data_IF_991081776363
#
_entry.id   IF_991081776363
#
_cell.length_a   1.000
_cell.length_b   1.000
_cell.length_c   1.000
_cell.angle_alpha   90.00
_cell.angle_beta   90.00
_cell.angle_gamma   90.00
#
_symmetry.space_group_name_H-M   'P 1'
#
loop_
_entity.id
_entity.type
_entity.pdbx_description
1 polymer ?
#
# COMPACT_ATOMS: atom_id res chain seq x y z
N UNK A 1 -3.95 -2.85 2.32
CA UNK A 1 -5.65 -2.82 1.89
C UNK A 1 -5.92 -1.77 1.41
N UNK A 2 -6.78 -1.46 0.26
CA UNK A 2 -7.41 -0.74 0.05
C UNK A 2 -8.88 -0.70 0.12
N UNK A 3 -9.54 0.33 0.89
CA UNK A 3 -10.89 0.60 1.19
C UNK A 3 -11.85 1.69 0.64
N UNK A 4 -12.56 1.58 -0.14
CA UNK A 4 -13.53 2.64 -0.34
C UNK A 4 -15.30 2.87 -0.76
N UNK A 5 -15.28 3.77 -0.29
CA UNK A 5 -17.14 3.36 -0.46
C UNK A 5 -17.46 3.79 -2.02
N UNK A 6 -19.03 2.81 -2.28
CA UNK A 6 -19.36 2.52 -3.64
C UNK A 6 -18.82 2.24 -4.83
N UNK A 7 -18.52 2.25 -5.76
CA UNK A 7 -17.72 1.42 -6.78
C UNK A 7 -17.03 2.50 -7.60
N UNK A 8 -16.71 1.96 -8.29
CA UNK A 8 -16.08 3.32 -9.80
C UNK A 8 -14.57 3.64 -9.60
N UNK A 9 -14.14 2.89 -8.20
CA UNK A 9 -12.64 3.30 -7.80
C UNK A 9 -11.69 2.43 -9.01
N UNK A 10 -10.53 3.20 -9.50
CA UNK A 10 -9.61 2.95 -10.37
C UNK A 10 -8.34 2.38 -9.13
N UNK A 11 -7.44 1.72 -9.93
CA UNK A 11 -6.14 0.89 -8.86
C UNK A 11 -5.57 2.06 -8.82
N UNK A 12 -5.57 2.96 -9.60
CA UNK A 12 -4.11 4.10 -9.65
C UNK A 12 -4.68 4.89 -8.10
N UNK A 13 -5.83 5.00 -7.36
CA UNK A 13 -6.38 5.81 -6.57
C UNK A 13 -5.55 5.12 -5.83
N UNK A 14 -6.09 3.83 -5.48
CA UNK A 14 -5.63 2.92 -4.38
C UNK A 14 -4.24 3.02 -4.16
N UNK A 15 -2.95 2.91 -5.28
CA UNK A 15 -2.01 2.99 -5.45
C UNK A 15 -1.55 4.05 -4.77
N UNK A 16 -1.76 5.59 -5.36
CA UNK A 16 -1.70 6.89 -5.05
C UNK A 16 -2.03 7.32 -3.75
N UNK A 17 -3.19 6.68 -2.92
CA UNK A 17 -3.63 6.86 -1.55
C UNK A 17 -2.35 5.70 -0.20
N UNK A 18 -2.02 4.98 -1.08
CA UNK A 18 -0.38 4.24 -0.81
C UNK A 18 0.23 5.10 -0.49
N UNK A 19 0.96 5.97 -1.78
CA UNK A 19 1.66 6.32 -1.91
C UNK A 19 1.33 7.62 -1.05
N UNK A 20 0.50 8.42 -1.26
CA UNK A 20 0.48 9.47 -0.09
C UNK A 20 0.78 8.88 1.37
N UNK A 21 1.54 8.18 2.03
CA UNK A 21 2.25 8.08 3.16
C UNK A 21 3.43 8.45 3.19
N UNK A 22 4.26 8.50 1.73
CA UNK A 22 5.35 9.04 1.68
C UNK A 22 5.95 10.03 2.89
N UNK A 23 5.14 11.08 2.92
CA UNK A 23 6.15 12.20 4.08
C UNK A 23 6.10 11.85 5.14
N UNK A 24 5.22 10.56 5.58
CA UNK A 24 4.84 10.28 6.93
C UNK A 24 6.45 9.19 7.00
N UNK A 25 7.30 9.17 6.20
CA UNK A 25 8.13 7.71 6.58
C UNK A 25 9.45 9.00 6.25
N UNK A 26 10.16 8.68 7.68
CA UNK A 26 11.24 9.32 7.82
C UNK A 26 12.57 8.13 7.27
N UNK A 27 13.91 8.97 6.16
CA UNK A 27 14.51 6.99 5.98
C UNK A 27 15.65 6.88 7.10
N UNK A 28 16.19 8.19 7.68
CA UNK A 28 17.14 7.99 8.58
C UNK A 28 17.13 7.42 9.54
N UNK A 29 15.85 7.62 10.42
CA UNK A 29 15.27 7.39 11.51
C UNK A 29 14.31 5.55 10.96
N UNK A 30 14.33 5.21 9.73
CA UNK A 30 13.44 3.96 9.71
C UNK A 30 11.70 3.74 10.40
N UNK A 31 11.75 4.96 10.17
CA UNK A 31 10.45 5.37 11.05
C UNK A 31 9.13 5.91 10.64
N UNK A 32 7.97 5.31 10.88
CA UNK A 32 6.96 6.44 10.19
C UNK A 32 6.37 7.15 11.79
N UNK A 33 6.32 8.61 11.21
CA UNK A 33 6.23 10.47 11.90
C UNK A 33 4.94 10.30 11.31
N UNK A 34 4.15 10.16 12.31
CA UNK A 34 2.75 11.07 12.49
C UNK A 34 2.05 10.57 11.71
N UNK A 35 1.81 8.75 11.15
CA UNK A 35 0.80 8.12 10.63
C UNK A 35 1.52 6.75 10.15
N UNK A 36 0.74 6.27 9.36
CA UNK A 36 1.11 4.33 8.75
C UNK A 36 1.74 5.16 7.58
N UNK A 37 3.14 4.11 7.33
CA UNK A 37 3.47 4.18 6.09
C UNK A 37 3.82 3.10 5.89
N UNK A 38 3.40 2.43 6.11
CA UNK A 38 3.95 0.50 5.45
C UNK A 38 3.08 0.23 4.38
N UNK A 39 2.29 0.75 4.16
CA UNK A 39 1.77 0.59 2.38
C UNK A 39 2.68 1.48 1.33
N UNK A 40 3.48 2.82 2.11
CA UNK A 40 4.12 3.53 0.84
C UNK A 40 5.66 2.75 0.97
N UNK A 41 6.31 2.25 2.24
CA UNK A 41 7.31 1.24 2.50
C UNK A 41 7.13 0.00 1.43
N UNK A 42 5.95 -0.99 1.64
CA UNK A 42 5.77 -1.71 0.70
C UNK A 42 6.36 -1.80 -0.70
N UNK A 43 5.30 -0.28 -2.06
CA UNK A 43 5.82 -0.25 -2.72
C UNK A 43 6.95 -0.31 -3.48
N UNK A 44 7.34 0.83 -2.55
CA UNK A 44 8.73 1.09 -2.58
C UNK A 44 10.04 0.21 -2.47
N UNK A 45 9.64 -1.45 -2.07
CA UNK A 45 10.06 -2.55 -1.15
C UNK A 45 11.61 -2.88 -2.34
N UNK A 46 12.82 -2.38 -2.26
CA UNK A 46 13.76 -3.06 -3.32
C UNK A 46 13.80 -4.46 -3.65
N UNK A 47 13.38 -5.02 -2.18
CA UNK A 47 13.26 -6.77 -2.52
C UNK A 47 12.38 -7.60 -2.94
N UNK A 48 10.96 -6.95 -3.67
CA UNK A 48 9.75 -7.03 -4.19
C UNK A 48 10.16 -7.07 -5.70
N UNK A 49 9.93 -8.44 -6.17
CA UNK A 49 9.97 -8.15 -7.60
C UNK A 49 9.03 -8.44 -8.45
N UNK A 50 8.31 -9.10 -7.88
CA UNK A 50 6.39 -9.64 -8.47
C UNK A 50 5.74 -8.54 -7.58
N UNK A 51 4.28 -8.13 -8.79
CA UNK A 51 3.20 -7.96 -7.66
C UNK A 51 2.15 -8.25 -8.25
N UNK A 52 1.01 -8.56 -7.45
CA UNK A 52 -0.19 -9.27 -7.78
C UNK A 52 -1.30 -8.36 -7.37
N UNK A 53 -2.39 -7.92 -8.07
CA UNK A 53 -3.45 -7.25 -7.47
C UNK A 53 -4.96 -8.00 -7.85
N UNK A 54 -5.76 -7.51 -6.85
CA UNK A 54 -7.04 -7.79 -7.24
C UNK A 54 -7.79 -6.83 -6.63
N UNK A 55 -9.27 -6.23 -7.32
CA UNK A 55 -10.29 -5.36 -6.83
C UNK A 55 -11.25 -6.81 -6.93
N UNK A 56 -12.45 -6.02 -5.97
CA UNK A 56 -13.71 -6.65 -5.87
C UNK A 56 -14.62 -5.42 -5.06
N UNK A 57 -15.57 -5.35 -5.89
CA UNK A 57 -17.21 -4.37 -5.06
C UNK A 57 -17.81 -5.41 -4.40
N UNK A 58 -18.11 -5.17 -2.88
CA UNK A 58 -18.91 -6.07 -2.12
C UNK A 58 -19.91 -5.31 -1.68
N UNK A 59 -20.97 -6.26 -1.45
CA UNK A 59 -22.23 -5.43 -1.03
C UNK A 59 -22.96 -4.73 -1.85
N UNK A 60 -23.30 -5.22 -3.29
CA UNK A 60 -24.17 -5.00 -4.07
C UNK A 60 -23.06 -3.83 -4.79
N UNK A 61 -22.37 -3.48 -4.37
CA UNK A 61 -22.00 -1.96 -4.94
C UNK A 61 -22.02 -0.90 -3.85
N UNK A 62 -21.95 -1.32 -2.48
CA UNK A 62 -21.50 -0.22 -1.33
C UNK A 62 -20.07 -0.28 -0.86
N UNK A 63 -19.06 -0.85 -1.13
CA UNK A 63 -17.47 -0.40 -1.31
C UNK A 63 -16.83 -1.47 -2.56
N UNK A 64 -15.66 -0.97 -2.47
CA UNK A 64 -14.57 -1.53 -2.96
C UNK A 64 -13.33 -1.72 -2.31
N UNK A 65 -13.18 -2.93 -2.53
CA UNK A 65 -11.53 -3.59 -2.14
C UNK A 65 -10.69 -3.51 -3.10
N UNK A 66 -9.26 -2.83 -2.69
CA UNK A 66 -8.51 -3.62 -3.64
C UNK A 66 -7.02 -3.50 -2.54
N UNK A 67 -6.52 -4.73 -3.17
CA UNK A 67 -5.26 -5.25 -2.47
C UNK A 67 -4.24 -5.77 -3.53
N UNK A 68 -3.09 -5.74 -3.20
CA UNK A 68 -2.10 -6.33 -3.73
C UNK A 68 -0.91 -6.99 -2.74
N UNK A 69 -0.44 -7.87 -3.88
CA UNK A 69 0.38 -9.00 -3.04
C UNK A 69 1.74 -8.82 -3.70
N UNK A 70 2.81 -8.73 -2.63
CA UNK A 70 4.29 -8.62 -3.45
C UNK A 70 5.23 -10.10 -3.27
N UNK A 71 5.97 -10.13 -3.93
CA UNK A 71 7.02 -11.20 -3.96
C UNK A 71 8.49 -10.97 -4.47
N UNK A 72 9.15 -11.10 -3.63
CA UNK A 72 9.52 -11.54 -2.23
C UNK A 72 8.92 -10.25 -1.29
N UNK A 73 8.01 -11.02 -0.02
CA UNK A 73 7.41 -9.75 0.75
C UNK A 73 8.42 -8.68 1.35
N UNK A 74 7.56 -7.50 1.74
CA UNK A 74 8.41 -6.45 2.08
C UNK A 74 8.36 -6.16 3.40
N UNK A 75 8.85 -4.89 4.18
CA UNK A 75 8.33 -4.40 5.56
C UNK A 75 9.07 -5.51 6.72
N UNK A 76 9.84 -6.10 6.38
CA UNK A 76 10.56 -6.65 7.72
C UNK A 76 10.90 -5.77 8.60
N UNK A 77 10.79 -5.73 9.84
CA UNK A 77 11.23 -4.97 11.07
C UNK A 77 12.53 -4.89 10.85
N UNK A 78 13.08 -3.62 11.33
CA UNK A 78 14.33 -3.08 10.94
C UNK A 78 14.92 -2.80 9.83
N UNK A 79 14.44 -3.66 9.14
CA UNK A 79 15.15 -3.63 7.19
C UNK A 79 14.67 -1.94 6.89
N UNK A 80 15.57 -1.56 5.77
CA UNK A 80 15.43 -0.32 5.10
C UNK A 80 14.14 -0.88 3.98
N UNK A 81 13.33 0.05 3.48
CA UNK A 81 12.87 -0.44 2.03
C UNK A 81 13.80 0.30 0.72
N UNK A 82 14.71 0.49 0.70
CA UNK A 82 15.86 0.93 -0.31
C UNK A 82 16.87 1.28 0.26
#
# INVERSE_FOLDING_TARGET
LFWGSGTGWAPAQAVGAWLAERPRYDYWSNRCSGGMCGHYTQIVWRGSTRVGCAMVECYGGRGTFITCNYDPPGNYVGMRPY
#
